data_IF_881307348485
#
_entry.id   IF_881307348485
#
_cell.length_a   1.000
_cell.length_b   1.000
_cell.length_c   1.000
_cell.angle_alpha   90.00
_cell.angle_beta   90.00
_cell.angle_gamma   90.00
#
_symmetry.space_group_name_H-M   'P 1'
#
loop_
_entity.id
_entity.type
_entity.pdbx_description
1 polymer ?
#
# COMPACT_ATOMS: atom_id res chain seq x y z
N UNK A 1 -14.20 -20.66 4.07
CA UNK A 1 -13.16 -19.93 4.36
C UNK A 1 -12.73 -18.82 2.77
N UNK A 2 -13.20 -18.17 3.18
CA UNK A 2 -13.50 -16.55 2.06
C UNK A 2 -12.19 -16.76 0.87
N UNK A 3 -11.99 -17.18 0.10
CA UNK A 3 -10.86 -16.81 -0.59
C UNK A 3 -10.93 -15.45 -1.53
N UNK A 4 -12.42 -15.10 -2.02
CA UNK A 4 -12.65 -13.68 -2.34
C UNK A 4 -12.43 -12.52 -1.70
N UNK A 5 -12.55 -12.93 -0.08
CA UNK A 5 -12.31 -12.10 0.75
C UNK A 5 -10.67 -12.06 1.24
N UNK A 6 -10.02 -12.52 1.34
CA UNK A 6 -8.49 -12.52 1.20
C UNK A 6 -8.11 -12.03 -0.05
N UNK A 7 -8.46 -12.30 -1.27
CA UNK A 7 -7.99 -11.71 -2.31
C UNK A 7 -8.13 -10.08 -2.30
N UNK A 8 -9.06 -9.54 -2.11
CA UNK A 8 -10.06 -8.03 -2.17
C UNK A 8 -8.87 -7.44 -1.15
N UNK A 9 -8.49 -8.15 0.59
CA UNK A 9 -7.81 -7.81 1.45
C UNK A 9 -6.07 -7.26 1.10
N UNK A 10 -5.79 -8.42 0.07
CA UNK A 10 -4.39 -8.59 -0.66
C UNK A 10 -4.55 -7.62 -1.87
N UNK A 11 -5.96 -7.20 -2.49
CA UNK A 11 -5.83 -6.27 -3.25
C UNK A 11 -5.52 -4.90 -3.18
N UNK A 12 -6.63 -4.82 -1.54
CA UNK A 12 -6.46 -3.44 -1.14
C UNK A 12 -5.25 -2.83 -0.34
N UNK A 13 -4.44 -4.03 0.35
CA UNK A 13 -3.04 -4.08 0.93
C UNK A 13 -1.62 -3.66 -0.28
N UNK A 14 -2.06 -3.90 -1.67
CA UNK A 14 -1.50 -3.80 -2.82
C UNK A 14 -1.64 -2.17 -3.17
N UNK A 15 -2.92 -1.78 -3.12
CA UNK A 15 -3.32 -0.63 -3.91
C UNK A 15 -2.83 0.77 -2.54
N UNK A 16 -3.18 0.49 -1.10
CA UNK A 16 -3.22 1.36 0.00
C UNK A 16 -1.91 1.03 0.69
N UNK A 17 -0.63 1.95 0.85
CA UNK A 17 0.32 1.85 1.58
C UNK A 17 -0.33 1.85 3.11
N UNK A 18 -1.09 2.64 3.87
CA UNK A 18 -1.17 3.09 5.09
C UNK A 18 -2.10 1.63 5.26
N UNK A 19 -2.86 0.96 4.61
CA UNK A 19 -3.25 -0.26 5.01
C UNK A 19 -2.57 -1.27 4.87
N UNK A 20 -1.65 -1.60 4.06
CA UNK A 20 -0.82 -2.40 3.89
C UNK A 20 0.66 -2.20 5.19
N UNK A 21 0.91 -1.17 5.51
CA UNK A 21 1.63 -0.85 6.95
C UNK A 21 0.68 -1.65 8.02
N UNK A 22 -0.40 -1.08 8.06
CA UNK A 22 -1.40 -1.03 9.39
C UNK A 22 -1.84 -2.81 9.39
N UNK A 23 -1.76 -3.60 8.37
CA UNK A 23 -1.80 -4.59 8.54
C UNK A 23 -0.59 -5.81 8.36
N UNK A 24 0.43 -5.08 8.15
CA UNK A 24 1.63 -5.83 8.74
C UNK A 24 1.86 -5.83 10.58
N UNK A 25 1.58 -4.56 10.79
CA UNK A 25 2.20 -4.19 12.37
C UNK A 25 0.62 -4.87 13.19
N UNK A 26 -0.35 -4.76 12.94
CA UNK A 26 -1.53 -5.24 13.55
C UNK A 26 -2.78 -5.81 12.83
N UNK A 27 -2.41 -7.23 12.05
CA UNK A 27 -3.42 -7.43 11.25
C UNK A 27 -5.03 -7.16 11.56
N UNK A 28 -5.14 -7.94 13.12
CA UNK A 28 -6.51 -7.70 13.26
C UNK A 28 -6.93 -6.66 13.04
N UNK A 29 -6.46 -5.53 14.00
CA UNK A 29 -6.90 -3.77 14.34
C UNK A 29 -6.95 -3.34 12.94
N UNK A 30 -6.21 -3.62 11.72
CA UNK A 30 -6.35 -2.96 11.01
C UNK A 30 -7.54 -3.65 9.91
N UNK A 31 -8.10 -4.88 9.81
CA UNK A 31 -9.02 -5.43 9.64
C UNK A 31 -10.13 -4.94 10.06
N UNK A 32 -10.77 -4.82 11.17
CA UNK A 32 -11.77 -4.53 12.06
C UNK A 32 -11.74 -2.87 11.76
N UNK A 33 -10.64 -2.27 11.69
CA UNK A 33 -11.11 -0.54 11.30
C UNK A 33 -11.47 -0.64 9.65
N UNK A 34 -11.31 -1.48 8.83
CA UNK A 34 -11.38 -1.60 7.37
C UNK A 34 -12.89 -2.39 7.37
N UNK A 35 -13.93 -2.59 8.46
CA UNK A 35 -14.94 -2.93 8.68
C UNK A 35 -14.74 -4.47 8.29
N UNK A 36 -13.82 -5.68 8.29
CA UNK A 36 -13.66 -6.38 8.06
C UNK A 36 -13.81 -7.68 9.19
N UNK A 37 -14.66 -8.64 9.15
CA UNK A 37 -14.94 -9.80 10.48
C UNK A 37 -13.65 -10.38 10.40
N UNK A 38 -13.15 -10.26 11.65
CA UNK A 38 -11.89 -10.99 11.78
C UNK A 38 -12.48 -12.44 13.25
N UNK A 39 -12.53 -13.64 12.49
CA UNK A 39 -11.96 -14.97 12.91
C UNK A 39 -10.87 -15.26 13.36
N UNK A 40 -10.70 -15.77 14.26
CA UNK A 40 -9.17 -16.46 14.38
C UNK A 40 -8.25 -17.77 13.07
N UNK A 41 -9.17 -18.41 12.87
CA UNK A 41 -9.18 -18.72 11.44
C UNK A 41 -8.67 -18.02 10.21
N UNK A 42 -9.47 -17.08 10.05
CA UNK A 42 -9.20 -15.70 9.30
C UNK A 42 -8.18 -14.99 9.16
N UNK A 43 -7.77 -14.33 10.46
CA UNK A 43 -6.33 -14.23 11.29
C UNK A 43 -5.50 -14.64 10.63
N UNK A 44 -5.25 -16.39 10.77
CA UNK A 44 -4.33 -16.89 10.55
C UNK A 44 -3.99 -17.16 9.12
N UNK A 45 -4.87 -17.21 8.44
CA UNK A 45 -5.33 -17.05 7.05
C UNK A 45 -4.18 -16.09 6.49
N UNK A 46 -5.06 -14.50 6.81
CA UNK A 46 -4.19 -13.17 6.51
C UNK A 46 -2.87 -13.33 6.98
N UNK A 47 -2.58 -13.80 8.04
CA UNK A 47 -0.91 -13.76 8.26
C UNK A 47 -0.49 -14.60 7.29
N UNK A 48 -1.16 -15.66 7.15
CA UNK A 48 -0.11 -16.29 6.42
C UNK A 48 -0.38 -16.28 4.97
N UNK A 49 -1.03 -15.61 3.70
CA UNK A 49 -1.36 -14.94 3.02
C UNK A 49 -0.14 -13.29 2.75
N UNK A 50 -0.43 -12.70 3.24
CA UNK A 50 0.79 -11.63 3.70
C UNK A 50 1.66 -11.79 4.51
N UNK A 51 2.31 -13.22 4.54
CA UNK A 51 3.91 -13.58 4.14
C UNK A 51 4.27 -13.76 2.73
N UNK A 52 3.26 -13.56 1.88
CA UNK A 52 3.31 -13.24 0.07
C UNK A 52 4.07 -11.90 0.37
N UNK A 53 5.11 -11.76 -0.38
CA UNK A 53 5.94 -10.02 -0.18
C UNK A 53 5.02 -9.29 -0.93
N UNK A 54 4.37 -8.41 0.31
CA UNK A 54 3.17 -7.57 -0.33
C UNK A 54 4.04 -6.36 -0.96
N UNK A 55 5.50 -5.92 -0.60
CA UNK A 55 5.91 -4.93 -0.91
C UNK A 55 6.47 -5.17 -2.30
N UNK A 56 6.44 -6.73 -2.80
CA UNK A 56 7.11 -7.28 -4.16
C UNK A 56 5.88 -7.05 -5.17
N UNK A 57 4.75 -6.74 -4.62
CA UNK A 57 3.14 -7.00 -4.93
C UNK A 57 3.00 -5.54 -5.46
N UNK A 58 3.29 -4.85 -4.36
CA UNK A 58 2.79 -3.28 -4.05
C UNK A 58 3.70 -2.08 -5.29
N UNK A 59 5.29 -3.15 -5.04
CA UNK A 59 6.34 -2.40 -6.49
C UNK A 59 5.67 -2.89 -7.71
N UNK A 60 5.77 -3.92 -8.00
CA UNK A 60 4.71 -4.02 -9.54
C UNK A 60 3.49 -3.26 -9.50
N UNK A 61 2.60 -2.72 -9.07
CA UNK A 61 1.07 -2.18 -9.18
C UNK A 61 1.63 -0.71 -9.14
N UNK A 62 2.82 -0.05 -8.50
CA UNK A 62 3.58 1.30 -8.61
C UNK A 62 3.54 1.13 -10.01
N UNK A 63 4.93 0.27 -10.11
CA UNK A 63 5.53 0.04 -11.36
C UNK A 63 4.22 0.06 -13.06
N UNK A 64 3.02 -0.29 -12.70
CA UNK A 64 1.92 -0.93 -13.82
C UNK A 64 1.27 0.09 -14.15
N UNK A 65 0.92 1.04 -12.57
CA UNK A 65 0.32 2.17 -12.33
C UNK A 65 0.70 2.72 -11.86
N UNK A 66 1.97 3.85 -12.54
CA UNK A 66 2.09 4.69 -12.02
C UNK A 66 0.63 6.20 -11.75
N UNK A 67 0.51 6.82 -10.78
CA UNK A 67 -0.56 7.40 -10.73
C UNK A 67 -1.23 7.03 -9.26
N UNK A 68 -1.67 6.06 -8.57
CA UNK A 68 -2.30 5.75 -7.55
C UNK A 68 -2.28 5.31 -6.18
N UNK A 69 -1.32 6.69 -5.80
CA UNK A 69 -0.91 6.91 -4.62
C UNK A 69 -1.50 8.32 -4.15
N UNK A 70 -3.34 8.68 -3.42
CA UNK A 70 -3.23 9.55 -2.97
C UNK A 70 -1.99 10.84 -2.52
N UNK A 71 -2.52 12.19 -2.84
CA UNK A 71 -1.43 12.82 -2.80
C UNK A 71 -0.64 13.09 -1.55
N UNK A 72 0.53 13.39 -1.67
CA UNK A 72 1.26 13.95 -0.78
C UNK A 72 1.80 14.97 -1.73
N UNK A 73 1.61 16.16 -2.50
CA UNK A 73 2.18 16.91 -3.37
C UNK A 73 3.23 18.36 -2.01
N UNK A 74 4.55 17.78 -2.49
CA UNK A 74 5.59 18.72 -2.20
C UNK A 74 6.58 18.39 -3.47
N UNK A 75 6.87 19.21 -4.13
CA UNK A 75 6.82 20.42 -4.19
C UNK A 75 8.50 20.96 -4.31
N UNK A 76 9.50 20.58 -4.59
CA UNK A 76 10.34 20.57 -5.06
C UNK A 76 10.75 21.27 -6.36
N UNK A 77 10.28 22.90 -6.68
CA UNK A 77 10.57 24.09 -7.52
C UNK A 77 11.91 24.46 -6.95
N UNK A 78 13.29 23.87 -7.33
CA UNK A 78 14.28 24.51 -7.04
C UNK A 78 14.53 25.12 -8.17
N UNK A 79 14.23 26.21 -8.41
CA UNK A 79 14.84 27.42 -8.94
C UNK A 79 16.32 27.56 -8.53
N UNK A 80 17.19 27.50 -9.61
CA UNK A 80 18.52 27.46 -9.03
C UNK A 80 19.14 28.13 -10.70
N UNK A 81 19.46 29.36 -10.66
CA UNK A 81 20.35 30.55 -11.07
C UNK A 81 21.09 30.18 -12.81
N UNK A 82 20.74 31.47 -13.77
CA UNK A 82 21.44 32.67 -13.35
C UNK A 82 22.67 32.75 -14.20
N UNK A 83 22.86 33.96 -14.83
CA UNK A 83 23.61 34.19 -15.71
C UNK A 83 23.84 33.69 -17.18
N UNK A 84 23.38 34.95 -18.25
CA UNK A 84 24.05 36.13 -18.60
C UNK A 84 25.76 36.32 -18.94
N UNK A 85 25.72 36.28 -19.86
CA UNK A 85 26.32 37.26 -20.61
C UNK A 85 27.27 36.70 -22.20
N UNK A 86 26.14 37.54 -22.84
CA UNK A 86 26.78 37.70 -24.52
C UNK A 86 28.21 38.50 -23.93
N UNK A 87 29.41 37.85 -24.98
CA UNK A 87 30.43 38.36 -24.88
C UNK A 87 31.25 37.71 -26.33
#
# INVERSE_FOLDING_TARGET
MDKKLIDEIIGRAVADADFRRDLKSNPEKALQDAGYSVSPTFLAAIKAASSTDLDALASEYETRFPGGQTTSSDSDDESGSGSGAMG
#
